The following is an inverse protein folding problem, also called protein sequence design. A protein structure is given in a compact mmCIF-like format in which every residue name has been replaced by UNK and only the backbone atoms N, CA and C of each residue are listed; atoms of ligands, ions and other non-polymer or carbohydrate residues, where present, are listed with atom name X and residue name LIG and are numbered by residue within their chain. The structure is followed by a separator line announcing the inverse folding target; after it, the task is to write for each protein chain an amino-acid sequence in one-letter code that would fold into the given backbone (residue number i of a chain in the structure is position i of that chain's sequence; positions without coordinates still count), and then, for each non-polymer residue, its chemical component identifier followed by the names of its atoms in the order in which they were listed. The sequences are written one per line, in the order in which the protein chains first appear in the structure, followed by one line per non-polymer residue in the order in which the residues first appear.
data_IF_002346676539
#
_entry.id   IF_002346676539
#
_cell.length_a   1.000
_cell.length_b   1.000
_cell.length_c   1.000
_cell.angle_alpha   90.00
_cell.angle_beta   90.00
_cell.angle_gamma   90.00
#
_symmetry.space_group_name_H-M   'P 1'
#
loop_
_entity.id
_entity.type
_entity.pdbx_description
1 polymer ?
#
# COMPACT_ATOMS: atom_id res chain seq x y z
N UNK A 1 10.87 -63.93 -2.01
CA UNK A 1 11.43 -62.37 -2.45
C UNK A 1 10.47 -61.85 -2.28
N UNK A 2 10.39 -60.47 -1.34
CA UNK A 2 9.12 -59.84 -0.52
C UNK A 2 8.39 -59.22 -1.57
N UNK A 3 7.25 -58.74 -1.84
CA UNK A 3 6.38 -58.22 -2.05
C UNK A 3 6.56 -56.57 -2.03
N UNK A 4 6.76 -55.90 -1.09
CA UNK A 4 6.63 -55.09 -0.38
C UNK A 4 7.63 -53.23 -0.45
N UNK A 5 8.37 -53.93 -1.19
CA UNK A 5 9.23 -52.99 -1.84
C UNK A 5 9.03 -52.07 -2.53
N UNK A 6 7.81 -52.37 -4.06
CA UNK A 6 7.58 -51.77 -5.01
C UNK A 6 6.58 -50.82 -5.24
N UNK A 7 6.19 -49.78 -3.60
CA UNK A 7 5.06 -49.39 -3.89
C UNK A 7 5.40 -47.94 -3.26
N UNK A 8 6.48 -47.76 -2.51
CA UNK A 8 7.22 -47.06 -1.88
C UNK A 8 8.18 -45.17 -2.21
N UNK A 9 8.51 -46.01 -4.10
CA UNK A 9 9.32 -45.30 -4.43
C UNK A 9 8.47 -44.71 -5.70
N UNK A 10 6.98 -44.48 -5.92
CA UNK A 10 6.60 -43.81 -6.87
C UNK A 10 5.50 -42.97 -6.00
N UNK A 11 5.20 -42.89 -4.78
CA UNK A 11 4.61 -42.09 -4.31
C UNK A 11 5.65 -40.46 -3.69
N UNK A 12 7.00 -40.98 -3.26
CA UNK A 12 7.94 -39.77 -3.26
C UNK A 12 8.04 -39.33 -4.62
N UNK A 13 8.32 -39.64 -5.51
CA UNK A 13 8.90 -39.10 -6.88
C UNK A 13 7.48 -37.72 -7.33
N UNK A 14 6.18 -38.54 -6.94
CA UNK A 14 5.21 -37.69 -7.30
C UNK A 14 5.11 -36.35 -6.56
N UNK A 15 5.73 -36.19 -5.23
CA UNK A 15 5.81 -34.94 -4.43
C UNK A 15 6.87 -34.70 -4.92
N UNK A 16 7.94 -35.00 -5.23
CA UNK A 16 9.03 -33.68 -5.78
C UNK A 16 9.08 -33.11 -7.23
N UNK A 17 7.50 -33.54 -8.08
CA UNK A 17 7.29 -33.14 -9.35
C UNK A 17 6.48 -31.96 -9.04
N UNK A 18 5.85 -32.02 -7.68
CA UNK A 18 4.42 -31.29 -7.13
C UNK A 18 5.11 -29.65 -6.46
N UNK A 19 6.28 -29.72 -5.67
CA UNK A 19 6.60 -28.47 -5.66
C UNK A 19 7.66 -27.91 -6.29
N UNK A 20 7.73 -28.42 -7.49
CA UNK A 20 8.02 -27.33 -8.77
C UNK A 20 7.27 -26.63 -9.61
N UNK A 21 6.28 -26.91 -9.06
CA UNK A 21 5.19 -25.74 -9.32
C UNK A 21 5.91 -24.03 -9.56
N UNK A 22 6.11 -23.71 -10.63
CA UNK A 22 6.41 -22.46 -11.52
C UNK A 22 6.17 -21.95 -10.50
N UNK A 23 7.70 -21.07 -9.63
CA UNK A 23 8.19 -20.23 -9.28
C UNK A 23 8.67 -19.72 -10.51
N UNK A 24 7.60 -18.78 -10.94
CA UNK A 24 8.35 -17.96 -12.05
C UNK A 24 9.64 -17.25 -11.64
N UNK A 25 10.35 -17.64 -12.08
CA UNK A 25 11.42 -16.81 -11.64
C UNK A 25 11.40 -15.22 -11.80
N UNK A 26 11.61 -14.37 -11.01
CA UNK A 26 11.46 -12.79 -10.73
C UNK A 26 12.21 -12.65 -12.56
N UNK A 27 11.51 -11.52 -13.20
CA UNK A 27 11.67 -11.55 -14.76
C UNK A 27 13.12 -10.38 -14.74
N UNK A 28 14.22 -10.50 -14.87
CA UNK A 28 15.05 -9.48 -15.25
C UNK A 28 14.49 -8.04 -14.92
N UNK A 29 14.84 -7.55 -14.27
CA UNK A 29 13.73 -6.13 -13.94
C UNK A 29 14.07 -5.27 -14.93
N UNK A 30 13.25 -4.55 -15.56
CA UNK A 30 13.18 -3.87 -16.51
C UNK A 30 14.01 -2.33 -16.28
N UNK A 31 14.98 -2.52 -17.75
CA UNK A 31 15.94 -1.83 -17.61
C UNK A 31 15.87 0.13 -17.49
N UNK A 32 16.28 0.88 -17.02
CA UNK A 32 16.31 2.44 -16.75
C UNK A 32 15.53 2.51 -15.14
N UNK A 33 15.05 3.71 -15.44
CA UNK A 33 14.36 3.97 -13.43
C UNK A 33 13.44 3.15 -13.16
N UNK A 34 12.52 3.01 -13.70
CA UNK A 34 11.29 1.88 -13.27
C UNK A 34 12.07 0.53 -12.67
N UNK A 35 12.88 0.27 -13.58
CA UNK A 35 13.26 -1.28 -12.91
C UNK A 35 13.40 -1.45 -11.66
N UNK A 36 14.10 -0.07 -10.50
CA UNK A 36 13.66 -0.16 -9.18
C UNK A 36 12.97 -0.09 -8.77
N UNK A 37 11.67 0.73 -9.35
CA UNK A 37 10.37 1.04 -8.68
C UNK A 37 9.65 0.04 -8.80
N UNK A 38 9.88 -1.26 -9.52
CA UNK A 38 8.75 -2.40 -9.83
C UNK A 38 10.09 -3.39 -9.15
N UNK A 39 11.40 -3.43 -9.10
CA UNK A 39 12.04 -4.47 -7.80
C UNK A 39 11.54 -3.66 -6.28
N UNK A 40 11.37 -2.55 -5.99
CA UNK A 40 11.01 -2.47 -4.66
C UNK A 40 9.75 -2.37 -4.44
N UNK A 41 8.81 -2.57 -4.97
CA UNK A 41 7.04 -2.88 -5.29
C UNK A 41 7.12 -4.73 -4.40
N UNK A 42 7.76 -5.30 -5.47
CA UNK A 42 7.66 -6.69 -5.43
C UNK A 42 8.34 -6.83 -3.98
N UNK A 43 9.49 -6.73 -3.25
CA UNK A 43 9.75 -6.74 -2.64
C UNK A 43 8.83 -6.51 -1.02
N UNK A 44 7.77 -5.72 -1.19
CA UNK A 44 7.57 -4.55 0.22
C UNK A 44 5.73 -5.11 -0.20
N UNK A 45 5.41 -5.85 -1.16
CA UNK A 45 4.00 -6.32 -1.88
C UNK A 45 3.69 -6.69 -0.59
N UNK A 46 4.04 -7.57 0.65
CA UNK A 46 3.06 -7.95 1.77
C UNK A 46 3.03 -7.04 2.43
N UNK A 47 3.63 -5.80 2.60
CA UNK A 47 3.17 -5.01 3.73
C UNK A 47 2.28 -3.90 2.64
N UNK A 48 2.13 -3.57 1.94
CA UNK A 48 0.98 -3.13 0.83
C UNK A 48 -0.33 -3.97 1.13
N UNK A 49 -0.26 -4.95 0.94
CA UNK A 49 -1.68 -6.01 1.67
C UNK A 49 -1.80 -6.12 2.74
N UNK A 50 -0.75 -5.56 3.70
CA UNK A 50 -1.06 -5.27 5.27
C UNK A 50 -1.48 -4.11 5.46
N UNK A 51 -1.17 -3.02 4.83
CA UNK A 51 -2.36 -1.71 4.75
C UNK A 51 -3.77 -1.84 4.30
N UNK A 52 -3.87 -2.50 3.05
CA UNK A 52 -5.01 -2.43 2.50
C UNK A 52 -5.85 -3.68 3.30
N UNK A 53 -5.18 -4.43 4.47
CA UNK A 53 -5.93 -5.14 5.16
C UNK A 53 -6.79 -4.29 6.65
N UNK A 54 -5.55 -3.65 6.75
CA UNK A 54 -5.61 -2.58 7.80
C UNK A 54 -7.31 -1.32 7.73
N UNK A 55 -6.93 -1.06 6.40
CA UNK A 55 -7.72 -0.27 5.51
C UNK A 55 -9.23 -0.58 5.17
N UNK A 56 -9.39 -2.19 4.86
CA UNK A 56 -11.08 -2.77 4.76
C UNK A 56 -11.32 -3.11 6.30
N UNK A 57 -10.85 -3.31 7.10
CA UNK A 57 -11.23 -3.30 8.20
C UNK A 57 -12.00 -2.05 8.81
N UNK A 58 -11.91 -1.03 8.45
CA UNK A 58 -12.60 0.43 8.69
C UNK A 58 -14.17 0.28 7.90
N UNK A 59 -14.97 -0.44 8.11
CA UNK A 59 -15.95 -0.42 7.93
C UNK A 59 -16.94 0.95 7.69
N UNK A 60 -16.38 1.71 6.76
CA UNK A 60 -16.48 3.06 6.29
C UNK A 60 -18.16 3.35 5.09
N UNK A 61 -18.80 2.77 5.49
CA UNK A 61 -19.93 2.58 5.28
C UNK A 61 -21.23 3.73 5.20
N UNK A 62 -20.86 4.51 3.66
CA UNK A 62 -22.16 5.89 3.71
C UNK A 62 -23.19 5.76 3.57
N UNK A 63 -23.76 4.58 3.39
CA UNK A 63 -25.29 3.91 2.84
C UNK A 63 -26.00 4.05 4.30
N UNK A 64 -25.44 3.25 5.21
CA UNK A 64 -26.17 3.31 6.55
C UNK A 64 -26.54 4.34 7.29
N UNK A 65 -27.79 4.78 7.53
CA UNK A 65 -27.50 5.98 8.33
C UNK A 65 -27.20 5.84 9.96
N UNK A 66 -26.17 5.22 10.22
CA UNK A 66 -26.12 4.60 11.16
C UNK A 66 -24.81 5.32 11.77
N UNK A 67 -24.75 6.24 13.02
CA UNK A 67 -23.94 7.23 13.61
C UNK A 67 -22.75 6.32 13.72
N UNK A 68 -22.03 5.31 14.32
CA UNK A 68 -21.26 4.23 14.40
C UNK A 68 -20.47 4.08 12.98
N UNK A 69 -20.95 4.10 11.90
CA UNK A 69 -20.35 3.82 10.56
C UNK A 69 -19.86 5.02 9.85
N UNK A 70 -20.86 6.56 10.84
CA UNK A 70 -20.12 7.93 10.21
C UNK A 70 -18.79 8.22 10.92
N UNK A 71 -18.77 7.51 12.17
CA UNK A 71 -17.73 7.43 13.06
C UNK A 71 -16.47 6.50 12.25
N UNK A 72 -16.36 5.57 11.83
CA UNK A 72 -15.76 4.96 10.74
C UNK A 72 -15.45 5.73 9.70
N UNK A 73 -16.01 6.08 9.05
CA UNK A 73 -15.97 6.98 7.84
C UNK A 73 -14.88 8.51 7.88
N UNK A 74 -15.09 8.34 9.13
CA UNK A 74 -14.11 9.68 9.31
C UNK A 74 -12.89 8.78 10.22
N UNK A 75 -12.81 8.33 10.65
CA UNK A 75 -12.00 7.37 10.57
C UNK A 75 -10.79 7.44 9.50
N UNK A 76 -11.62 6.75 8.59
CA UNK A 76 -11.21 6.31 6.96
C UNK A 76 -10.35 7.90 6.75
N UNK A 77 -11.19 8.64 6.75
CA UNK A 77 -10.23 9.89 6.22
C UNK A 77 -9.07 10.44 6.94
N UNK A 78 -9.07 9.99 8.38
CA UNK A 78 -8.06 10.69 9.04
C UNK A 78 -7.03 10.11 8.77
N UNK A 79 -7.03 8.73 8.53
CA UNK A 79 -5.87 7.23 8.53
C UNK A 79 -5.59 7.79 7.08
N UNK A 80 -5.94 7.81 6.02
CA UNK A 80 -5.46 8.63 4.86
C UNK A 80 -4.96 9.79 4.93
N UNK A 81 -5.19 10.51 5.82
CA UNK A 81 -4.91 12.19 5.63
C UNK A 81 -3.33 11.63 6.68
N UNK A 82 -2.90 11.12 7.41
CA UNK A 82 -2.34 10.59 8.13
C UNK A 82 -1.30 10.06 7.31
N UNK A 83 -1.65 9.00 6.18
CA UNK A 83 -1.00 8.68 5.32
C UNK A 83 -0.13 9.30 4.39
N UNK A 84 -0.58 10.59 3.71
CA UNK A 84 -0.30 11.49 2.88
C UNK A 84 0.18 12.32 3.61
N UNK A 85 0.25 12.94 4.89
CA UNK A 85 0.93 13.68 5.68
C UNK A 85 2.55 12.84 6.16
N UNK A 86 2.35 11.71 6.13
CA UNK A 86 4.05 10.66 6.26
C UNK A 86 4.40 10.83 4.88
N UNK A 87 3.73 10.65 3.67
CA UNK A 87 4.93 11.02 2.09
C UNK A 87 5.08 12.75 2.46
N UNK A 88 4.97 13.50 2.83
CA UNK A 88 5.31 15.40 3.21
C UNK A 88 4.50 16.01 2.38
N UNK A 89 3.12 15.16 1.85
CA UNK A 89 2.01 16.25 1.60
C UNK A 89 1.70 16.96 2.42
N UNK A 90 1.05 18.29 1.70
CA UNK A 90 0.73 19.45 2.42
C UNK A 90 -0.81 19.14 2.20
N UNK A 91 -1.61 18.81 3.52
CA UNK A 91 -2.73 17.94 3.57
C UNK A 91 -4.26 19.03 4.37
N UNK A 92 -5.28 19.88 3.53
CA UNK A 92 -6.11 20.44 3.71
C UNK A 92 -7.39 18.84 4.05
N UNK A 93 -7.91 19.19 5.40
CA UNK A 93 -8.94 18.11 5.67
C UNK A 93 -10.56 18.91 6.13
N UNK A 94 -10.83 19.15 4.70
CA UNK A 94 -11.99 20.20 4.37
C UNK A 94 -13.51 19.92 4.74
N UNK A 95 -14.17 20.59 5.92
CA UNK A 95 -15.41 20.02 6.40
C UNK A 95 -16.04 20.55 5.27
N UNK A 96 -17.45 19.55 5.56
CA UNK A 96 -17.90 19.51 4.35
C UNK A 96 -19.58 19.84 5.06
N UNK A 97 -19.65 20.07 5.70
CA UNK A 97 -21.08 20.04 7.10
C UNK A 97 -22.19 19.14 7.07
N UNK A 98 -23.01 18.80 7.01
CA UNK A 98 -23.89 18.26 7.54
C UNK A 98 -25.11 17.95 5.89
N UNK A 99 -25.79 16.39 6.30
CA UNK A 99 -26.78 15.71 5.29
C UNK A 99 -27.85 15.36 6.30
N UNK A 100 -28.98 15.99 5.48
CA UNK A 100 -30.24 15.72 6.28
C UNK A 100 -30.61 14.48 5.56
N UNK A 101 -31.00 13.10 6.11
CA UNK A 101 -31.41 11.75 5.51
C UNK A 101 -32.95 12.10 5.53
N UNK A 102 -33.39 11.23 4.86
CA UNK A 102 -35.23 10.73 4.93
C UNK A 102 -35.30 10.21 5.91
N UNK A 103 -36.24 10.72 6.83
CA UNK A 103 -36.84 10.74 8.01
C UNK A 103 -36.11 12.00 8.87
N UNK A 104 -35.58 13.01 8.68
CA UNK A 104 -35.62 14.04 9.20
C UNK A 104 -33.73 13.73 10.49
N UNK A 105 -33.31 12.93 10.48
CA UNK A 105 -31.95 13.02 10.84
C UNK A 105 -31.02 13.49 10.12
N UNK A 106 -30.01 14.16 10.87
CA UNK A 106 -29.11 14.60 10.42
C UNK A 106 -27.66 14.17 10.60
N UNK A 107 -26.67 14.03 10.04
CA UNK A 107 -24.96 13.26 10.44
C UNK A 107 -24.35 14.28 9.43
N UNK A 108 -23.12 13.89 10.80
CA UNK A 108 -21.68 15.23 9.38
C UNK A 108 -21.60 14.31 8.19
N UNK A 109 -21.50 15.28 7.39
CA UNK A 109 -20.82 14.20 6.00
C UNK A 109 -19.06 14.26 6.21
N UNK A 110 -18.49 12.96 5.90
CA UNK A 110 -17.39 13.20 5.96
C UNK A 110 -16.46 13.83 5.21
N UNK A 111 -14.97 14.49 5.62
CA UNK A 111 -14.50 15.67 5.19
C UNK A 111 -14.19 14.69 3.81
N UNK A 112 -13.49 15.58 2.89
CA UNK A 112 -13.04 15.73 1.72
C UNK A 112 -11.23 15.90 2.05
N UNK A 113 -10.28 15.06 1.47
CA UNK A 113 -9.31 15.14 1.61
C UNK A 113 -8.50 16.24 0.40
N UNK A 114 -8.00 17.26 0.91
CA UNK A 114 -6.83 17.53 -0.60
C UNK A 114 -5.79 17.97 -0.07
N UNK A 115 -4.62 17.05 -0.91
CA UNK A 115 -3.65 17.34 -0.71
C UNK A 115 -2.80 17.26 -1.87
N UNK A 116 -1.54 17.81 -1.75
CA UNK A 116 -0.52 18.69 -2.55
C UNK A 116 1.09 18.37 -2.14
N UNK A 117 1.41 17.35 -3.08
CA UNK A 117 2.71 16.81 -3.36
C UNK A 117 3.78 17.32 -3.95
N UNK A 118 4.57 17.92 -3.44
CA UNK A 118 5.69 18.87 -4.52
C UNK A 118 5.20 20.20 -5.41
N UNK A 119 5.37 21.27 -5.37
CA UNK A 119 4.71 21.95 -6.06
C UNK A 119 6.41 23.02 -7.41
N UNK A 120 6.76 21.96 -7.59
CA UNK A 120 8.04 22.40 -8.94
C UNK A 120 7.67 22.89 -10.29
N UNK A 121 7.51 24.21 -10.92
CA UNK A 121 6.90 24.87 -11.67
C UNK A 121 7.73 24.58 -13.13
N UNK A 122 8.56 23.39 -13.02
CA UNK A 122 8.90 22.65 -14.32
C UNK A 122 8.40 21.00 -14.54
N UNK A 123 7.61 20.76 -13.28
CA UNK A 123 7.03 19.50 -13.68
C UNK A 123 5.56 19.59 -13.82
N UNK A 124 5.01 18.54 -14.94
CA UNK A 124 3.08 18.37 -14.78
C UNK A 124 2.62 18.23 -13.30
N UNK A 125 1.77 18.81 -13.09
CA UNK A 125 0.45 18.28 -12.21
C UNK A 125 -0.20 17.34 -12.45
N UNK A 126 -0.35 16.34 -11.66
CA UNK A 126 -1.07 15.21 -11.94
C UNK A 126 -2.58 15.45 -10.83
N UNK A 127 -3.98 15.66 -10.89
CA UNK A 127 -4.48 14.96 -9.99
C UNK A 127 -5.18 13.82 -9.66
N UNK A 128 -5.34 13.00 -8.77
CA UNK A 128 -5.97 11.92 -8.49
C UNK A 128 -7.27 12.14 -7.54
N UNK A 129 -8.16 11.55 -8.26
CA UNK A 129 -9.52 11.29 -7.49
C UNK A 129 -9.64 9.95 -7.12
N UNK A 130 -10.17 10.01 -5.62
CA UNK A 130 -10.93 8.47 -5.68
C UNK A 130 -11.59 8.95 -4.32
N UNK A 131 -12.43 7.47 -3.56
CA UNK A 131 -13.27 7.56 -2.48
C UNK A 131 -12.80 6.22 -1.42
N UNK A 132 -13.38 7.26 -0.47
CA UNK A 132 -12.63 5.52 0.98
C UNK A 132 -13.65 5.14 1.51
N UNK A 133 -15.26 5.58 1.05
CA UNK A 133 -16.75 5.23 1.55
C UNK A 133 -16.61 3.93 0.71
N UNK A 134 -17.26 2.98 1.19
CA UNK A 134 -17.86 1.76 0.77
C UNK A 134 -19.29 1.35 1.11
N UNK A 135 -19.54 0.60 -0.06
CA UNK A 135 -21.21 -0.20 0.22
C UNK A 135 -21.14 -0.98 1.14
N UNK A 136 -22.13 -1.45 1.86
CA UNK A 136 -23.21 -2.41 2.98
C UNK A 136 -22.41 -3.78 2.75
N UNK A 137 -22.20 -4.48 3.55
CA UNK A 137 -21.86 -6.20 3.27
C UNK A 137 -22.20 -6.44 4.76
N UNK A 138 -23.32 -7.48 4.67
CA UNK A 138 -22.82 -8.32 5.53
C UNK A 138 -22.54 -9.98 5.25
N UNK A 139 -22.12 -10.78 6.33
CA UNK A 139 -22.13 -12.23 5.65
C UNK A 139 -23.32 -13.09 5.37
N UNK A 140 -24.74 -12.98 5.69
CA UNK A 140 -25.62 -13.29 5.25
C UNK A 140 -26.04 -12.76 3.97
N UNK A 141 -25.57 -11.87 3.24
CA UNK A 141 -25.76 -11.23 2.16
C UNK A 141 -25.18 -12.57 1.22
N UNK A 142 -24.27 -13.56 1.45
CA UNK A 142 -23.64 -14.47 0.49
C UNK A 142 -22.46 -14.49 0.55
N UNK A 143 -21.68 -13.85 1.76
CA UNK A 143 -20.27 -13.58 1.68
C UNK A 143 -19.66 -15.25 2.14
N UNK A 144 -18.34 -15.57 2.05
CA UNK A 144 -17.78 -16.82 2.17
C UNK A 144 -16.94 -16.67 3.25
N UNK A 145 -16.53 -15.11 3.48
CA UNK A 145 -15.61 -14.87 4.26
C UNK A 145 -15.92 -13.48 4.81
N UNK A 146 -15.85 -13.11 6.04
CA UNK A 146 -16.25 -11.93 6.75
C UNK A 146 -15.67 -10.67 5.97
N UNK A 147 -16.85 -10.01 5.26
CA UNK A 147 -16.32 -8.81 4.04
C UNK A 147 -15.39 -7.85 4.97
N UNK A 148 -15.34 -7.40 5.75
CA UNK A 148 -14.07 -6.44 6.66
C UNK A 148 -13.00 -7.32 7.50
N UNK A 149 -12.73 -8.43 7.19
CA UNK A 149 -11.80 -8.93 7.27
C UNK A 149 -10.89 -9.26 6.43
N UNK A 150 -9.99 -8.64 5.34
CA UNK A 150 -9.20 -8.80 4.17
C UNK A 150 -8.48 -10.18 3.91
N UNK A 151 -9.25 -11.72 3.17
CA UNK A 151 -9.03 -12.61 3.01
C UNK A 151 -8.34 -12.77 1.78
N UNK A 152 -7.04 -13.71 2.17
CA UNK A 152 -6.59 -13.86 0.48
C UNK A 152 -6.49 -15.60 0.60
N UNK A 153 -7.15 -15.86 -1.11
CA UNK A 153 -7.61 -16.98 -1.15
C UNK A 153 -6.65 -17.53 -2.59
N UNK A 154 -6.25 -18.04 -3.10
CA UNK A 154 -5.42 -18.47 -3.71
C UNK A 154 -5.39 -17.11 -4.93
N UNK A 155 -4.29 -16.11 -4.09
CA UNK A 155 -3.94 -14.92 -4.59
C UNK A 155 -5.14 -14.47 -5.31
N UNK A 156 -6.25 -13.95 -4.85
CA UNK A 156 -7.05 -12.90 -4.43
C UNK A 156 -7.26 -12.41 -2.78
N UNK A 157 -7.30 -10.88 -3.03
CA UNK A 157 -7.56 -10.11 -1.77
C UNK A 157 -9.09 -9.84 -1.47
N UNK A 158 -9.68 -10.77 -0.88
CA UNK A 158 -11.31 -10.79 -0.43
C UNK A 158 -11.72 -9.46 0.61
N UNK A 159 -12.21 -8.88 0.28
CA UNK A 159 -12.83 -7.45 1.51
C UNK A 159 -13.87 -6.67 0.78
N UNK A 160 -14.65 -6.73 1.41
CA UNK A 160 -15.47 -5.26 1.23
C UNK A 160 -14.63 -3.68 0.86
N UNK A 161 -14.34 -3.14 0.26
CA UNK A 161 -13.57 -1.88 -0.22
C UNK A 161 -12.08 -2.63 -1.07
N UNK A 162 -11.81 -3.69 -1.16
CA UNK A 162 -10.82 -3.86 -1.26
C UNK A 162 -10.29 -3.40 -3.07
N UNK A 163 -11.24 -3.51 -3.93
CA UNK A 163 -11.34 -3.03 -5.28
C UNK A 163 -12.22 -1.79 -5.63
N UNK A 164 -13.02 -1.53 -4.66
CA UNK A 164 -14.19 -0.28 -4.52
C UNK A 164 -14.09 0.43 -3.43
N UNK A 165 -13.67 1.68 -2.75
CA UNK A 165 -11.95 2.23 -4.10
C UNK A 165 -10.79 1.85 -2.60
N UNK A 166 -10.67 1.26 -1.80
CA UNK A 166 -9.34 1.27 -0.97
C UNK A 166 -8.22 0.98 -1.56
N UNK A 167 -8.01 -0.44 -2.49
CA UNK A 167 -7.30 -0.92 -2.74
C UNK A 167 -6.64 -0.19 -4.21
N UNK A 168 -7.43 0.51 -5.50
CA UNK A 168 -6.83 1.66 -6.24
C UNK A 168 -6.19 3.01 -5.26
N UNK A 169 -6.78 3.39 -4.59
CA UNK A 169 -6.10 4.33 -3.51
C UNK A 169 -4.59 4.25 -3.04
N UNK A 170 -4.89 3.13 -2.23
CA UNK A 170 -3.79 2.48 -2.08
C UNK A 170 -2.44 2.64 -3.13
N UNK A 171 -3.16 1.88 -4.02
CA UNK A 171 -1.93 1.65 -5.27
C UNK A 171 -1.26 2.95 -5.72
N UNK A 172 -1.97 3.97 -6.09
CA UNK A 172 -1.07 5.50 -6.02
C UNK A 172 -0.39 5.79 -4.81
N UNK A 173 -0.80 5.68 -3.63
CA UNK A 173 0.14 6.24 -2.25
C UNK A 173 1.32 5.08 -2.11
N UNK A 174 0.81 4.05 -2.33
CA UNK A 174 2.20 2.91 -2.70
C UNK A 174 3.06 2.94 -3.69
N UNK A 175 2.81 3.91 -4.81
CA UNK A 175 3.50 4.05 -6.12
C UNK A 175 4.21 5.37 -5.79
N UNK A 176 3.47 6.76 -4.83
CA UNK A 176 4.64 7.48 -4.31
C UNK A 176 5.01 7.13 -3.51
N UNK A 177 4.93 6.28 -2.42
CA UNK A 177 5.82 5.92 -1.31
C UNK A 177 6.81 5.39 -2.02
N UNK A 178 7.34 4.46 -2.66
CA UNK A 178 7.80 4.17 -3.51
C UNK A 178 9.02 4.90 -4.08
N UNK A 179 8.42 6.09 -4.81
CA UNK A 179 9.66 6.65 -4.98
C UNK A 179 10.05 7.72 -4.31
N UNK A 180 9.65 7.98 -2.90
CA UNK A 180 10.07 8.34 -1.89
C UNK A 180 11.25 7.93 -1.29
N UNK A 181 11.33 6.44 -1.14
CA UNK A 181 11.51 5.52 -0.48
C UNK A 181 12.94 5.64 -1.38
N UNK A 182 13.06 5.42 -2.32
CA UNK A 182 14.23 5.48 -3.29
C UNK A 182 15.40 6.80 -3.35
N UNK A 183 14.35 7.97 -3.12
CA UNK A 183 15.17 9.31 -3.30
C UNK A 183 15.66 9.39 -2.26
N UNK A 184 15.15 8.53 -0.65
CA UNK A 184 15.76 8.93 0.33
C UNK A 184 16.93 7.97 0.26
N UNK A 185 17.16 6.44 -0.19
CA UNK A 185 18.58 5.71 -0.37
C UNK A 185 18.80 6.27 -1.38
N UNK A 186 19.11 7.21 -2.69
CA UNK A 186 20.21 7.46 -3.07
C UNK A 186 20.58 8.75 -2.71
N UNK A 187 19.99 9.60 -1.54
CA UNK A 187 20.59 10.62 -0.94
C UNK A 187 21.70 10.13 0.46
N UNK A 188 21.35 9.18 0.74
CA UNK A 188 22.18 8.42 1.39
C UNK A 188 23.69 8.10 0.96
N UNK A 189 23.73 7.33 0.21
CA UNK A 189 24.51 6.75 -0.97
C UNK A 189 25.66 7.63 -1.51
N UNK A 190 24.92 8.60 -1.53
CA UNK A 190 25.85 10.22 -2.20
C UNK A 190 26.10 10.75 -1.59
N UNK A 191 25.78 10.70 0.20
CA UNK A 191 26.82 11.11 1.31
C UNK A 191 28.25 10.41 1.86
N UNK A 192 27.80 9.02 1.28
CA UNK A 192 29.04 7.85 2.33
C UNK A 192 30.33 8.14 1.04
N UNK A 193 29.59 8.41 -0.17
CA UNK A 193 30.69 8.21 -1.23
C UNK A 193 31.74 9.54 -1.56
N UNK A 194 31.52 10.54 -0.23
CA UNK A 194 32.15 12.15 -0.33
C UNK A 194 33.12 12.31 0.97
N UNK A 195 33.57 11.06 1.93
CA UNK A 195 34.38 11.12 2.58
C UNK A 195 35.30 10.41 3.01
N UNK A 196 35.84 10.39 1.52
CA UNK A 196 37.21 9.42 1.01
C UNK A 196 38.58 10.41 0.29
N UNK A 197 38.61 11.44 0.40
CA UNK A 197 39.59 12.64 -0.27
C UNK A 197 40.21 13.76 1.07
N UNK A 198 40.21 13.00 2.02
CA UNK A 198 41.41 14.25 2.50
C UNK A 198 42.63 13.25 2.54
N UNK A 199 43.11 13.97 1.62
CA UNK A 199 44.52 13.55 1.56
C UNK A 199 45.74 13.81 2.21
N UNK A 200 46.39 13.17 2.80
CA UNK A 200 47.49 13.54 3.47
C UNK A 200 49.12 14.34 2.84
N UNK A 201 48.52 15.50 2.91
CA UNK A 201 49.71 16.46 2.90
C UNK A 201 50.47 16.77 3.89
N UNK A 202 51.57 15.62 4.41
CA UNK A 202 52.92 16.16 4.91
C UNK A 202 53.48 17.52 4.45
N UNK A 203 53.27 18.33 4.46
CA UNK A 203 54.49 19.44 4.81
C UNK A 203 54.93 20.02 6.21
N UNK A 204 56.02 19.78 6.59
CA UNK A 204 56.94 20.08 7.60
C UNK A 204 57.08 21.68 7.27
N UNK A 205 56.76 22.82 8.08
CA UNK A 205 58.53 23.90 8.24
C UNK A 205 57.76 25.23 8.11
N UNK A 206 58.55 25.70 9.19
CA UNK A 206 58.87 26.79 9.18
C UNK A 206 58.21 27.93 9.62
N UNK A 207 58.50 28.48 10.87
CA UNK A 207 58.59 29.53 11.95
C UNK A 207 59.08 30.93 11.30
N UNK A 208 57.98 32.09 10.88
CA UNK A 208 58.15 33.37 11.01
C UNK A 208 56.98 34.15 11.03
#
# INVERSE_FOLDING_TARGET
MDPTLGNMASCQLALLLLLLGSMSAPSSPPAGPLGRVFQYIDLHQDEFVQTLREWVAVESDSIQPVPRLREELFTMMSLAAEELRRLGASVDVVDSGSQKLPGGQTLPIPPVILAELGNDPKKATVCFYGHLDVQPARQEDGWLTDPYTLTEVDGKLYGRGATDNKGPVLAWINAVSTFRALEEVGAQEGREGNDGDDGDDDDTGRVL
#
